data_IF_383974646329
#
_entry.id   IF_383974646329
#
_cell.length_a   1.000
_cell.length_b   1.000
_cell.length_c   1.000
_cell.angle_alpha   90.00
_cell.angle_beta   90.00
_cell.angle_gamma   90.00
#
_symmetry.space_group_name_H-M   'P 1'
#
loop_
_entity.id
_entity.type
_entity.pdbx_description
1 polymer ?
#
# COMPACT_ATOMS: atom_id res chain seq x y z
N UNK A 1 -25.09 16.00 -22.79
CA UNK A 1 -23.62 15.74 -22.54
C UNK A 1 -23.27 14.64 -22.12
N UNK A 2 -23.48 14.83 -20.71
CA UNK A 2 -23.13 13.62 -20.11
C UNK A 2 -24.36 12.79 -19.32
N UNK A 3 -25.21 13.89 -19.29
CA UNK A 3 -26.47 13.62 -18.77
C UNK A 3 -27.71 12.61 -19.73
N UNK A 4 -27.37 12.44 -21.20
CA UNK A 4 -28.04 12.04 -21.68
C UNK A 4 -27.57 11.05 -22.66
N UNK A 5 -26.15 10.32 -22.51
CA UNK A 5 -25.78 9.38 -23.35
C UNK A 5 -25.21 8.30 -22.16
N UNK A 6 -25.86 7.15 -22.11
CA UNK A 6 -25.67 5.88 -20.86
C UNK A 6 -24.55 5.77 -21.26
N UNK A 7 -23.35 5.76 -22.43
CA UNK A 7 -22.14 5.58 -22.54
C UNK A 7 -21.04 6.23 -22.23
N UNK A 8 -21.48 7.01 -21.25
CA UNK A 8 -20.80 8.87 -21.64
C UNK A 8 -19.52 8.12 -20.50
N UNK A 9 -19.48 7.67 -19.59
CA UNK A 9 -18.53 6.81 -18.55
C UNK A 9 -17.72 5.92 -18.99
N UNK A 10 -18.01 5.22 -20.49
CA UNK A 10 -17.33 4.23 -20.84
C UNK A 10 -16.19 4.45 -21.43
N UNK A 11 -15.60 5.51 -21.82
CA UNK A 11 -13.88 5.88 -23.01
C UNK A 11 -13.77 6.33 -21.18
N UNK A 12 -13.99 6.95 -19.90
CA UNK A 12 -13.16 7.33 -19.49
C UNK A 12 -12.02 6.46 -18.39
N UNK A 13 -10.97 6.98 -18.40
CA UNK A 13 -9.93 6.02 -17.52
C UNK A 13 -9.63 6.95 -16.46
N UNK A 14 -9.42 6.19 -15.87
CA UNK A 14 -9.27 7.01 -14.38
C UNK A 14 -8.17 6.40 -13.28
N UNK A 15 -7.46 7.15 -12.94
CA UNK A 15 -5.76 6.76 -12.23
C UNK A 15 -6.40 7.39 -10.63
N UNK A 16 -5.55 6.47 -9.85
CA UNK A 16 -5.00 6.95 -8.22
C UNK A 16 -3.49 6.69 -7.63
N UNK A 17 -3.36 6.95 -6.79
CA UNK A 17 -1.85 6.79 -6.24
C UNK A 17 -1.98 6.39 -4.67
N UNK A 18 -2.10 5.21 -4.42
CA UNK A 18 -1.93 4.81 -3.07
C UNK A 18 -0.41 4.26 -2.51
N UNK A 19 -0.20 4.74 -1.28
CA UNK A 19 0.63 4.23 -0.77
C UNK A 19 0.47 2.43 0.02
N UNK A 20 1.67 1.56 -0.17
CA UNK A 20 1.03 0.52 -0.15
C UNK A 20 2.61 0.31 0.96
N UNK A 21 1.97 -0.17 2.18
CA UNK A 21 3.16 -1.01 3.69
C UNK A 21 2.86 -2.11 3.53
N UNK A 22 4.53 -2.31 3.29
CA UNK A 22 5.09 -3.67 3.24
C UNK A 22 5.63 -4.09 5.17
N UNK A 23 4.65 -4.74 5.98
CA UNK A 23 5.46 -4.96 7.49
C UNK A 23 6.12 -6.57 6.72
N UNK A 24 7.36 -7.18 7.53
CA UNK A 24 7.84 -8.12 8.16
C UNK A 24 6.54 -8.45 9.26
N UNK A 25 6.36 -9.47 8.96
CA UNK A 25 5.20 -9.87 10.35
C UNK A 25 5.93 -11.36 10.85
N UNK A 26 7.32 -11.37 10.87
CA UNK A 26 7.97 -12.41 11.05
C UNK A 26 8.56 -12.54 12.67
N UNK A 27 9.02 -11.30 12.91
CA UNK A 27 9.21 -10.77 14.32
C UNK A 27 8.09 -10.40 15.34
N UNK A 28 6.64 -10.81 15.30
CA UNK A 28 5.38 -10.34 15.99
C UNK A 28 5.52 -11.88 16.57
N UNK A 29 5.66 -13.37 15.67
CA UNK A 29 5.69 -14.26 16.07
C UNK A 29 6.78 -15.10 17.41
N UNK A 30 7.75 -14.31 17.52
CA UNK A 30 8.58 -14.22 18.43
C UNK A 30 7.93 -13.49 19.64
N UNK A 31 7.04 -12.90 19.44
CA UNK A 31 7.01 -12.06 20.55
C UNK A 31 5.63 -12.76 21.52
N UNK A 32 4.92 -13.60 20.88
CA UNK A 32 4.10 -14.30 21.78
C UNK A 32 4.57 -15.11 23.29
N UNK A 33 4.59 -14.81 23.99
CA UNK A 33 5.20 -15.23 25.48
C UNK A 33 4.16 -15.73 25.99
N UNK A 34 3.65 -16.46 26.89
CA UNK A 34 2.48 -17.23 27.72
C UNK A 34 3.74 -17.20 28.75
N UNK A 35 3.25 -15.79 29.81
CA UNK A 35 3.87 -16.47 31.05
C UNK A 35 2.43 -15.91 32.39
N UNK A 36 3.43 -16.87 33.43
CA UNK A 36 2.32 -16.59 34.50
C UNK A 36 2.87 -15.31 34.96
N UNK A 37 2.21 -15.40 36.17
CA UNK A 37 1.65 -14.22 37.03
C UNK A 37 2.21 -13.61 38.03
N UNK A 38 3.54 -14.54 38.29
CA UNK A 38 5.10 -14.05 39.21
C UNK A 38 6.31 -14.07 38.04
N UNK A 39 6.26 -14.11 36.76
CA UNK A 39 7.44 -13.86 36.27
C UNK A 39 7.62 -12.52 36.11
N UNK A 40 8.93 -11.72 35.78
CA UNK A 40 9.36 -10.65 35.92
C UNK A 40 9.31 -10.15 34.22
N UNK A 41 8.97 -8.84 33.83
CA UNK A 41 8.87 -8.34 33.06
C UNK A 41 10.09 -8.56 32.12
N UNK A 42 9.59 -9.15 30.73
CA UNK A 42 10.86 -9.06 29.84
C UNK A 42 11.22 -7.64 29.16
N UNK A 43 12.33 -6.67 29.40
CA UNK A 43 12.88 -5.85 28.72
C UNK A 43 12.77 -6.18 26.90
N UNK A 44 11.53 -5.79 26.41
CA UNK A 44 11.72 -6.03 25.18
C UNK A 44 12.12 -4.69 24.31
N UNK A 45 13.35 -5.16 23.61
CA UNK A 45 14.13 -3.46 22.88
C UNK A 45 12.86 -4.20 21.83
N UNK A 46 12.21 -2.93 21.80
CA UNK A 46 11.51 -2.19 20.29
C UNK A 46 13.00 -2.03 19.01
N UNK A 47 13.01 -3.20 18.48
CA UNK A 47 13.45 -3.22 17.25
C UNK A 47 12.90 -2.58 16.65
N UNK A 48 12.38 -1.33 15.84
CA UNK A 48 11.60 -0.63 14.95
C UNK A 48 11.76 -1.43 13.50
N UNK A 49 10.94 -2.55 12.59
CA UNK A 49 11.45 -2.98 12.02
C UNK A 49 11.38 -2.08 10.76
N UNK A 50 12.11 -2.38 9.73
CA UNK A 50 12.40 -1.62 8.75
C UNK A 50 10.48 -2.06 7.94
N UNK A 51 9.76 -0.58 7.62
CA UNK A 51 8.70 -0.65 7.18
C UNK A 51 9.15 0.09 5.51
N UNK A 52 8.64 -1.41 4.74
CA UNK A 52 9.08 -0.92 3.01
C UNK A 52 7.35 -0.29 2.94
N UNK A 53 8.04 1.13 1.89
CA UNK A 53 7.05 1.87 1.46
C UNK A 53 7.28 2.33 0.22
N UNK A 54 5.87 1.92 -0.25
CA UNK A 54 6.19 1.53 -1.88
C UNK A 54 5.05 2.11 -2.32
N UNK A 55 4.81 3.23 -3.56
CA UNK A 55 3.87 4.20 -4.20
C UNK A 55 3.45 2.83 -4.60
N UNK A 56 1.94 2.26 -5.67
CA UNK A 56 1.50 2.11 -6.31
C UNK A 56 0.56 3.32 -7.12
N UNK A 57 1.05 3.10 -8.52
CA UNK A 57 0.26 4.02 -9.52
C UNK A 57 -0.78 2.93 -9.82
N UNK A 58 -2.26 3.17 -10.10
CA UNK A 58 -2.89 2.52 -11.14
C UNK A 58 -4.36 3.21 -11.32
N UNK A 59 -4.55 2.40 -12.72
CA UNK A 59 -5.17 3.50 -13.64
C UNK A 59 -6.20 1.91 -14.46
N UNK A 60 -7.89 2.99 -13.90
CA UNK A 60 -8.71 1.90 -14.30
C UNK A 60 -10.03 1.92 -15.19
N UNK A 61 -10.77 1.92 -15.93
CA UNK A 61 -11.99 2.02 -16.75
C UNK A 61 -12.74 1.35 -16.48
N UNK A 62 -13.82 1.41 -17.14
CA UNK A 62 -15.33 0.57 -17.45
C UNK A 62 -14.95 -1.04 -17.27
N UNK A 63 -14.18 -1.28 -18.02
CA UNK A 63 -14.21 -2.50 -17.91
C UNK A 63 -13.10 -3.39 -17.06
N UNK A 64 -12.10 -2.66 -16.27
CA UNK A 64 -11.24 -3.26 -14.96
C UNK A 64 -9.89 -2.29 -14.99
N UNK A 65 -9.24 -2.84 -15.19
CA UNK A 65 -7.89 -2.90 -14.78
C UNK A 65 -6.93 -2.52 -16.11
N UNK A 66 -6.24 -1.19 -16.13
CA UNK A 66 -5.68 -0.70 -17.72
C UNK A 66 -4.05 -0.77 -17.50
N UNK A 67 -3.67 -0.37 -16.19
CA UNK A 67 -2.45 -0.44 -15.80
C UNK A 67 -1.87 -0.15 -14.47
N UNK A 68 -0.80 -0.72 -13.94
CA UNK A 68 -0.50 -0.36 -12.61
C UNK A 68 1.33 -0.80 -12.88
N UNK A 69 1.49 -0.09 -12.01
CA UNK A 69 3.39 0.28 -11.35
C UNK A 69 3.44 0.60 -9.68
N UNK A 70 4.64 -0.08 -9.81
CA UNK A 70 4.93 -0.08 -8.41
C UNK A 70 6.67 0.82 -8.73
N UNK A 71 6.03 1.99 -7.94
CA UNK A 71 7.56 3.16 -8.03
C UNK A 71 8.48 2.26 -6.77
N UNK A 72 10.19 2.76 -6.96
CA UNK A 72 10.71 2.16 -6.48
C UNK A 72 10.88 2.88 -5.12
N UNK A 73 11.19 2.25 -3.87
CA UNK A 73 11.67 2.79 -2.99
C UNK A 73 11.74 3.71 -2.70
N UNK A 74 11.29 4.26 -2.05
CA UNK A 74 11.65 6.26 -1.75
C UNK A 74 11.48 7.15 -2.35
N UNK A 75 10.56 6.67 -3.84
CA UNK A 75 10.99 7.63 -4.78
C UNK A 75 9.18 8.07 -4.50
N UNK A 76 9.23 9.39 -4.86
CA UNK A 76 7.83 10.10 -5.09
C UNK A 76 7.42 10.39 -6.18
N UNK A 77 6.48 10.22 -6.67
CA UNK A 77 5.54 10.76 -7.77
C UNK A 77 5.43 12.22 -7.98
N UNK A 78 6.41 12.43 -8.96
CA UNK A 78 6.79 14.09 -9.55
C UNK A 78 6.21 14.29 -10.64
N UNK A 79 5.83 15.50 -11.67
CA UNK A 79 5.65 15.45 -12.67
C UNK A 79 6.44 14.83 -13.93
N UNK A 80 8.07 14.64 -13.28
CA UNK A 80 8.72 13.99 -14.47
C UNK A 80 8.90 12.46 -14.55
N UNK A 81 8.28 12.05 -13.32
CA UNK A 81 7.71 10.79 -13.06
C UNK A 81 6.43 10.08 -13.37
N UNK A 82 5.78 10.69 -13.99
CA UNK A 82 4.47 10.34 -14.74
C UNK A 82 4.64 9.67 -15.72
N UNK A 83 4.18 8.48 -15.85
CA UNK A 83 3.95 7.49 -17.17
C UNK A 83 2.59 7.88 -17.90
#
# INVERSE_FOLDING_TARGET
MADQDPNFLKPIVTGDEIWCLWYDTEGKSHNIEWRGPVSPKSKKARSEKPCIKTMLVVFFDSEGLVHTEFLPEGTTLNASTHV
#
